data_IF_920207998701
#
_entry.id   IF_920207998701
#
_cell.length_a   1.000
_cell.length_b   1.000
_cell.length_c   1.000
_cell.angle_alpha   90.00
_cell.angle_beta   90.00
_cell.angle_gamma   90.00
#
_symmetry.space_group_name_H-M   'P 1'
#
loop_
_entity.id
_entity.type
_entity.pdbx_description
1 polymer ?
#
# COMPACT_ATOMS: atom_id res chain seq x y z
N UNK A 1 32.63 22.70 -5.97
CA UNK A 1 32.28 22.73 -7.74
C UNK A 1 32.41 24.48 -7.72
N UNK A 2 33.14 23.95 -9.46
CA UNK A 2 33.45 25.55 -10.12
C UNK A 2 32.57 26.52 -10.38
N UNK A 3 33.12 27.59 -10.49
CA UNK A 3 32.01 28.57 -11.06
C UNK A 3 31.49 28.18 -12.33
N UNK A 4 32.53 27.72 -13.41
CA UNK A 4 31.82 26.79 -14.61
C UNK A 4 31.32 25.68 -14.49
N UNK A 5 31.26 24.93 -13.28
CA UNK A 5 30.58 23.79 -13.29
C UNK A 5 28.70 24.69 -12.67
N UNK A 6 28.92 25.15 -12.24
CA UNK A 6 27.69 26.26 -12.09
C UNK A 6 26.70 26.58 -12.97
N UNK A 7 27.39 27.36 -13.90
CA UNK A 7 27.03 28.30 -15.11
C UNK A 7 26.05 26.84 -15.71
N UNK A 8 27.21 25.76 -16.03
CA UNK A 8 26.66 24.45 -16.68
C UNK A 8 25.56 23.72 -16.17
N UNK A 9 25.69 23.40 -15.30
CA UNK A 9 24.64 22.93 -14.34
C UNK A 9 23.03 23.51 -14.12
N UNK A 10 22.99 24.94 -14.04
CA UNK A 10 22.19 25.78 -14.57
C UNK A 10 21.43 26.08 -15.34
N UNK A 11 22.38 26.03 -16.58
CA UNK A 11 22.04 25.68 -18.20
C UNK A 11 21.26 24.44 -18.25
N UNK A 12 21.76 23.11 -17.85
CA UNK A 12 20.89 22.16 -18.04
C UNK A 12 19.43 21.90 -17.36
N UNK A 13 19.48 22.19 -16.26
CA UNK A 13 18.33 22.96 -15.05
C UNK A 13 17.31 23.49 -16.14
N UNK A 14 17.87 24.45 -16.16
CA UNK A 14 16.82 25.88 -17.31
C UNK A 14 16.09 24.94 -18.12
N UNK A 15 17.28 24.12 -18.99
CA UNK A 15 16.82 23.36 -19.97
C UNK A 15 15.55 22.28 -20.26
N UNK A 16 16.04 21.91 -18.96
CA UNK A 16 15.42 20.55 -18.55
C UNK A 16 13.70 21.32 -18.45
N UNK A 17 13.56 22.25 -17.19
CA UNK A 17 12.52 22.95 -17.30
C UNK A 17 12.15 23.49 -18.34
N UNK A 18 12.73 23.98 -19.48
CA UNK A 18 11.59 24.32 -20.58
C UNK A 18 11.02 22.88 -21.34
N UNK A 19 12.01 21.95 -21.52
CA UNK A 19 11.24 20.99 -22.04
C UNK A 19 10.45 20.33 -21.42
N UNK A 20 10.13 20.60 -19.77
CA UNK A 20 9.03 19.57 -19.25
C UNK A 20 7.86 20.65 -19.77
N UNK A 21 7.97 21.93 -19.29
CA UNK A 21 6.53 22.94 -19.76
C UNK A 21 6.43 22.52 -20.99
N UNK A 22 7.28 22.24 -22.42
CA UNK A 22 6.73 21.80 -23.43
C UNK A 22 6.32 20.24 -23.60
N UNK A 23 6.17 20.00 -22.60
CA UNK A 23 5.73 18.37 -22.30
C UNK A 23 6.60 17.17 -22.99
N UNK A 24 7.95 18.05 -23.63
CA UNK A 24 9.17 16.83 -24.01
C UNK A 24 9.71 16.14 -23.09
N UNK A 25 9.34 15.00 -22.36
CA UNK A 25 9.43 14.46 -20.87
C UNK A 25 11.18 13.68 -21.32
N UNK A 26 11.13 13.19 -22.14
CA UNK A 26 12.52 12.12 -22.42
C UNK A 26 13.77 13.46 -22.73
N UNK A 27 13.32 14.95 -23.52
CA UNK A 27 14.73 15.53 -23.54
C UNK A 27 14.79 16.59 -22.08
N UNK A 28 13.67 16.68 -21.11
CA UNK A 28 13.77 17.03 -20.01
C UNK A 28 14.59 15.90 -19.45
N UNK A 29 14.17 14.65 -19.03
CA UNK A 29 14.90 13.86 -18.28
C UNK A 29 16.55 14.32 -18.65
N UNK A 30 16.88 13.74 -20.04
CA UNK A 30 18.05 14.26 -20.82
C UNK A 30 19.06 15.58 -19.99
N UNK A 31 18.27 16.52 -19.78
CA UNK A 31 19.06 17.77 -19.40
C UNK A 31 18.99 18.00 -17.82
N UNK A 32 17.82 17.04 -17.13
CA UNK A 32 18.43 17.25 -15.80
C UNK A 32 19.03 15.87 -15.10
N UNK A 33 19.38 14.77 -15.84
CA UNK A 33 20.60 13.69 -15.91
C UNK A 33 22.00 14.56 -15.97
N UNK A 34 22.10 14.98 -16.83
CA UNK A 34 23.26 16.24 -16.84
C UNK A 34 23.49 17.31 -16.25
N UNK A 35 22.67 17.84 -15.51
CA UNK A 35 22.38 18.95 -14.33
C UNK A 35 23.07 18.11 -12.81
N UNK A 36 22.57 16.76 -12.59
CA UNK A 36 22.65 15.71 -11.52
C UNK A 36 23.77 15.17 -11.45
N UNK A 37 24.53 15.17 -12.46
CA UNK A 37 25.93 14.66 -12.59
C UNK A 37 26.85 15.78 -12.18
N UNK A 38 26.70 16.70 -12.56
CA UNK A 38 27.39 18.25 -11.89
C UNK A 38 27.32 18.42 -10.38
N UNK A 39 26.04 18.60 -10.36
CA UNK A 39 25.55 18.76 -8.51
C UNK A 39 24.36 18.10 -8.52
N UNK A 40 24.23 17.30 -7.14
CA UNK A 40 22.88 16.14 -6.82
C UNK A 40 22.53 16.88 -5.62
N UNK A 41 22.07 18.52 -6.01
CA UNK A 41 21.23 19.48 -5.27
C UNK A 41 19.59 18.81 -4.91
N UNK A 42 19.31 19.41 -4.13
CA UNK A 42 17.83 19.10 -3.64
C UNK A 42 16.71 19.55 -4.70
N UNK A 43 16.74 20.55 -5.84
CA UNK A 43 16.37 20.76 -6.55
C UNK A 43 16.93 20.01 -7.98
N UNK A 44 17.72 19.55 -8.13
CA UNK A 44 18.36 18.53 -9.28
C UNK A 44 17.61 16.97 -8.93
N UNK A 45 17.78 16.53 -7.58
CA UNK A 45 16.87 15.44 -7.31
C UNK A 45 15.40 15.54 -7.63
N UNK A 46 14.48 16.43 -6.99
CA UNK A 46 13.57 16.03 -7.41
C UNK A 46 13.18 16.89 -8.85
N UNK A 47 13.41 17.58 -9.97
CA UNK A 47 13.82 18.00 -11.20
C UNK A 47 13.86 16.58 -12.27
N UNK A 48 14.77 16.03 -11.64
CA UNK A 48 15.26 14.37 -12.37
C UNK A 48 14.25 12.95 -11.42
N UNK A 49 13.51 13.09 -10.35
CA UNK A 49 12.31 12.71 -9.77
C UNK A 49 11.15 12.92 -10.64
N UNK A 50 10.52 13.92 -10.36
CA UNK A 50 9.54 14.45 -11.41
C UNK A 50 9.41 14.08 -12.76
N UNK A 51 10.67 14.47 -13.73
CA UNK A 51 10.79 13.85 -14.93
C UNK A 51 10.80 12.13 -15.30
N UNK A 52 11.44 11.32 -14.18
CA UNK A 52 11.11 9.93 -14.17
C UNK A 52 9.59 9.64 -13.50
N UNK A 53 8.88 10.53 -12.89
CA UNK A 53 7.36 9.86 -12.60
C UNK A 53 6.35 10.11 -13.87
N UNK A 54 6.74 11.33 -14.41
CA UNK A 54 6.03 11.60 -16.06
C UNK A 54 6.09 10.44 -17.08
N UNK A 55 7.60 10.00 -17.24
CA UNK A 55 7.93 8.61 -17.66
C UNK A 55 7.66 7.18 -17.45
N UNK A 56 6.81 7.27 -15.92
CA UNK A 56 6.01 5.78 -15.78
C UNK A 56 7.28 4.98 -14.65
N UNK A 57 8.38 5.83 -14.62
CA UNK A 57 9.60 5.65 -13.63
C UNK A 57 9.71 5.22 -12.55
N UNK A 58 8.59 4.73 -11.86
CA UNK A 58 7.88 5.45 -10.02
C UNK A 58 9.43 4.70 -9.10
N UNK A 59 9.86 3.80 -9.84
CA UNK A 59 10.51 3.46 -8.72
C UNK A 59 12.09 3.72 -8.92
N UNK A 60 12.40 4.12 -9.86
CA UNK A 60 13.53 4.96 -10.19
C UNK A 60 13.44 6.00 -9.63
N UNK A 61 12.01 6.83 -9.15
CA UNK A 61 11.63 8.39 -9.00
C UNK A 61 11.96 8.08 -7.81
N UNK A 62 11.43 7.19 -7.29
CA UNK A 62 11.13 6.72 -5.44
C UNK A 62 12.76 7.08 -4.92
N UNK A 63 13.69 6.50 -6.09
CA UNK A 63 15.20 6.08 -5.06
C UNK A 63 15.71 7.95 -4.89
N UNK A 64 15.70 8.69 -5.90
CA UNK A 64 15.73 10.16 -5.77
C UNK A 64 15.54 10.92 -4.69
N UNK A 65 13.83 10.95 -4.54
CA UNK A 65 12.98 11.36 -3.31
C UNK A 65 13.70 10.76 -2.34
N UNK A 66 14.12 9.68 -2.03
CA UNK A 66 14.26 9.24 -0.57
C UNK A 66 15.09 9.72 -0.64
N UNK A 67 16.59 9.84 -1.34
CA UNK A 67 17.77 10.63 -1.27
C UNK A 67 17.95 12.09 -0.86
N UNK A 68 16.73 12.93 -1.25
CA UNK A 68 16.20 14.24 -1.03
C UNK A 68 15.84 14.02 0.25
N UNK A 69 14.87 13.35 0.48
CA UNK A 69 14.95 13.64 1.89
C UNK A 69 15.34 13.19 2.98
N UNK A 70 16.97 12.30 3.13
CA UNK A 70 17.36 12.22 3.93
C UNK A 70 18.05 13.27 4.20
N UNK A 71 18.51 14.34 3.70
CA UNK A 71 18.63 16.02 3.99
C UNK A 71 17.17 16.97 4.80
N UNK A 72 16.34 16.89 3.83
CA UNK A 72 15.27 17.49 3.84
C UNK A 72 13.57 16.63 4.40
N UNK A 73 13.89 15.48 5.40
CA UNK A 73 13.02 14.83 6.11
C UNK A 73 11.38 15.62 6.03
N UNK A 74 11.04 16.78 6.02
CA UNK A 74 9.67 17.04 6.03
C UNK A 74 9.82 18.19 4.59
N UNK A 75 10.18 17.91 3.59
CA UNK A 75 9.93 19.05 2.48
C UNK A 75 8.65 18.70 2.06
N UNK A 76 7.57 18.86 2.11
CA UNK A 76 6.09 18.71 1.53
C UNK A 76 6.08 18.37 0.13
N UNK A 77 6.64 18.70 -0.64
CA UNK A 77 7.31 18.59 -2.31
C UNK A 77 7.30 17.52 -2.50
N UNK A 78 8.46 16.78 -1.75
CA UNK A 78 9.02 15.58 -2.12
C UNK A 78 8.37 14.57 -1.37
N UNK A 79 8.02 14.74 0.06
CA UNK A 79 6.96 13.63 0.89
C UNK A 79 6.36 13.30 -0.15
N UNK A 80 5.22 14.56 -0.88
CA UNK A 80 4.16 14.49 -1.88
C UNK A 80 4.17 13.62 -2.85
N UNK A 81 5.46 13.71 -3.82
CA UNK A 81 5.80 13.31 -4.91
C UNK A 81 6.38 11.64 -4.52
N UNK A 82 6.82 11.33 -3.72
CA UNK A 82 7.03 9.92 -2.96
C UNK A 82 5.69 9.32 -2.86
N UNK A 83 4.92 9.78 -2.08
CA UNK A 83 3.89 9.30 -1.73
C UNK A 83 3.20 8.76 -2.70
N UNK A 84 3.10 9.71 -3.84
CA UNK A 84 2.42 9.19 -5.36
C UNK A 84 3.48 8.26 -5.85
N UNK A 85 3.93 8.59 -5.73
CA UNK A 85 5.30 7.30 -6.29
C UNK A 85 5.04 5.72 -6.04
N UNK A 86 4.53 5.71 -4.66
CA UNK A 86 4.18 4.62 -3.69
C UNK A 86 3.44 4.28 -4.26
N UNK A 87 1.93 4.83 -4.41
CA UNK A 87 0.46 4.80 -4.53
C UNK A 87 0.91 3.74 -6.20
N UNK A 88 1.72 4.53 -6.93
CA UNK A 88 1.90 3.93 -8.31
C UNK A 88 2.34 2.84 -8.76
N UNK A 89 3.41 2.37 -7.48
CA UNK A 89 3.88 1.57 -7.73
C UNK A 89 3.31 0.08 -6.44
N UNK A 90 1.80 0.52 -6.33
CA UNK A 90 0.84 0.25 -5.41
C UNK A 90 1.61 -0.39 -4.02
N UNK A 91 2.21 0.04 -3.10
CA UNK A 91 3.06 -0.16 -2.12
C UNK A 91 2.34 1.13 -1.02
N UNK A 92 0.81 0.88 -0.97
CA UNK A 92 0.11 0.70 -0.31
C UNK A 92 0.39 1.60 1.11
N UNK A 93 0.84 0.90 1.51
CA UNK A 93 1.25 0.86 3.49
C UNK A 93 2.55 1.70 3.58
N UNK A 94 3.35 1.72 2.48
CA UNK A 94 4.44 3.36 2.74
C UNK A 94 3.89 4.77 2.10
N UNK A 95 2.75 4.40 0.80
CA UNK A 95 2.08 5.33 0.98
C UNK A 95 1.39 5.84 1.79
N UNK A 96 0.78 5.85 2.60
CA UNK A 96 -0.27 5.84 3.62
C UNK A 96 0.99 6.42 4.80
N UNK A 97 1.79 5.83 5.31
CA UNK A 97 2.69 6.11 6.00
C UNK A 97 3.12 7.50 5.77
N UNK A 98 3.72 7.78 4.97
CA UNK A 98 4.12 9.28 4.01
C UNK A 98 2.81 10.16 4.15
N UNK A 99 1.85 9.71 3.74
CA UNK A 99 0.56 10.35 4.25
C UNK A 99 0.16 11.38 5.17
N UNK A 100 0.30 10.11 6.11
CA UNK A 100 0.38 10.54 7.77
C UNK A 100 1.10 11.74 8.58
N UNK A 101 2.54 11.51 7.60
CA UNK A 101 3.23 12.42 7.97
C UNK A 101 2.80 13.77 7.04
N UNK A 102 2.55 13.86 5.98
CA UNK A 102 2.14 14.79 5.00
C UNK A 102 1.22 15.71 5.90
N UNK A 103 0.24 14.84 6.50
CA UNK A 103 -1.01 15.44 7.49
C UNK A 103 -0.74 15.80 8.86
N UNK A 104 0.26 15.55 9.10
CA UNK A 104 0.93 16.56 10.35
C UNK A 104 1.45 17.67 9.93
N UNK A 105 1.85 17.68 9.24
CA UNK A 105 2.56 19.22 8.29
C UNK A 105 1.68 19.96 7.73
N UNK A 106 0.51 19.77 7.04
CA UNK A 106 -0.05 19.79 6.28
C UNK A 106 -1.70 19.50 6.27
N UNK A 107 -2.78 19.59 7.55
CA UNK A 107 -4.01 19.15 7.39
C UNK A 107 -4.76 19.26 6.07
N UNK A 108 -4.32 19.76 5.31
CA UNK A 108 -5.36 19.79 3.95
C UNK A 108 -4.88 18.33 3.08
N UNK A 109 -4.03 18.14 3.32
CA UNK A 109 -3.33 16.59 3.07
C UNK A 109 -4.32 15.29 3.10
N UNK A 110 -4.78 15.60 3.99
CA UNK A 110 -6.36 14.38 4.83
C UNK A 110 -7.42 13.97 3.78
N UNK A 111 -7.34 14.81 2.72
CA UNK A 111 -7.74 13.76 1.86
C UNK A 111 -7.36 12.45 0.96
N UNK A 112 -6.16 12.61 0.62
CA UNK A 112 -4.96 11.89 -0.11
C UNK A 112 -4.96 11.06 0.92
N UNK A 113 -4.64 11.05 2.50
CA UNK A 113 -4.59 10.15 3.29
C UNK A 113 -5.66 8.87 3.04
N UNK A 114 -6.95 9.43 3.29
CA UNK A 114 -8.08 8.88 3.12
C UNK A 114 -8.91 7.76 1.78
N UNK A 115 -8.13 8.66 0.80
CA UNK A 115 -7.89 8.07 -0.74
C UNK A 115 -7.04 6.72 -0.51
N UNK A 116 -5.82 7.05 -0.20
CA UNK A 116 -4.85 6.10 0.12
C UNK A 116 -5.08 4.78 0.88
N UNK A 117 -5.98 5.23 2.00
CA UNK A 117 -6.43 3.98 2.91
C UNK A 117 -8.04 3.18 2.14
N UNK A 118 -8.62 4.18 1.71
CA UNK A 118 -9.43 3.68 0.56
C UNK A 118 -8.81 2.51 -0.28
N UNK A 119 -8.06 2.92 -0.95
CA UNK A 119 -7.97 1.62 -2.05
C UNK A 119 -6.88 0.57 -1.36
N UNK A 120 -6.21 0.81 -0.61
CA UNK A 120 -5.59 -0.10 0.45
C UNK A 120 -6.95 -1.45 0.60
N UNK A 121 -8.21 -0.72 1.39
CA UNK A 121 -8.87 -1.52 1.81
C UNK A 121 -9.44 -2.78 1.02
N UNK A 122 -9.56 -1.54 -0.66
CA UNK A 122 -10.51 -2.15 -1.48
C UNK A 122 -9.83 -3.36 -1.99
N UNK A 123 -8.78 -3.02 -2.17
CA UNK A 123 -7.58 -4.30 -2.60
C UNK A 123 -7.28 -5.43 -2.01
N UNK A 124 -7.59 -5.31 -0.13
CA UNK A 124 -7.40 -6.09 0.76
C UNK A 124 -8.75 -7.05 0.57
N UNK A 125 -9.77 -6.57 0.75
CA UNK A 125 -10.90 -6.86 0.53
C UNK A 125 -11.09 -7.94 -0.91
N UNK A 126 -10.68 -7.71 -2.28
CA UNK A 126 -10.93 -8.15 -3.08
C UNK A 126 -10.15 -9.60 -2.71
N UNK A 127 -8.52 -8.97 -2.71
CA UNK A 127 -7.42 -10.87 -1.93
C UNK A 127 -8.25 -11.20 -1.23
N UNK A 128 -8.79 -10.90 -0.07
CA UNK A 128 -9.31 -11.87 0.80
C UNK A 128 -10.60 -12.68 0.25
N UNK A 129 -11.10 -11.91 -0.64
CA UNK A 129 -12.07 -12.66 -0.92
C UNK A 129 -12.08 -13.91 -1.86
N UNK A 130 -10.84 -13.46 -3.21
CA UNK A 130 -10.28 -14.31 -3.81
C UNK A 130 -9.79 -15.81 -3.03
N UNK A 131 -8.60 -15.32 -1.93
CA UNK A 131 -8.33 -16.40 -0.84
C UNK A 131 -9.06 -17.55 -0.03
N UNK A 132 -10.30 -16.31 0.48
CA UNK A 132 -11.59 -17.55 0.78
C UNK A 132 -12.13 -17.89 -0.08
N UNK A 133 -12.29 -17.78 -1.39
CA UNK A 133 -12.93 -18.74 -2.52
C UNK A 133 -12.17 -19.82 -3.26
N UNK A 134 -10.54 -19.66 -3.12
CA UNK A 134 -9.76 -21.08 -3.05
C UNK A 134 -9.88 -21.93 -1.78
N UNK A 135 -9.86 -21.56 -0.53
CA UNK A 135 -9.83 -21.76 0.68
C UNK A 135 -11.17 -23.13 0.51
N UNK A 136 -12.39 -22.27 0.24
CA UNK A 136 -13.79 -23.25 0.25
C UNK A 136 -13.74 -24.34 -0.59
N UNK A 137 -12.91 -24.48 -1.64
CA UNK A 137 -12.78 -25.33 -2.94
C UNK A 137 -11.70 -27.00 -2.39
N UNK A 138 -10.41 -26.04 -1.24
CA UNK A 138 -10.02 -27.19 -0.58
C UNK A 138 -10.50 -28.26 0.45
N UNK A 139 -11.24 -28.92 0.04
CA UNK A 139 -12.28 -29.63 1.19
C UNK A 139 -11.21 -30.12 2.03
N UNK A 140 -10.81 -31.42 1.43
CA UNK A 140 -9.61 -32.66 1.76
C UNK A 140 -8.35 -31.69 2.33
N UNK A 141 -7.86 -30.40 2.17
CA UNK A 141 -6.64 -30.38 2.42
C UNK A 141 -6.80 -29.18 3.21
N UNK A 142 -6.71 -29.67 4.37
CA UNK A 142 -7.68 -28.78 6.01
C UNK A 142 -6.09 -27.83 5.98
N UNK A 143 -4.89 -28.36 6.38
CA UNK A 143 -3.73 -27.56 6.16
C UNK A 143 -3.30 -26.34 5.44
N UNK A 144 -3.99 -26.38 4.08
CA UNK A 144 -3.50 -25.37 2.90
C UNK A 144 -4.82 -24.03 3.10
N UNK A 145 -6.09 -24.86 3.02
CA UNK A 145 -6.97 -24.66 3.67
C UNK A 145 -7.14 -23.19 4.19
N UNK A 146 -6.67 -24.03 6.00
CA UNK A 146 -6.71 -23.26 6.68
C UNK A 146 -6.06 -21.94 6.76
N UNK A 147 -4.80 -22.34 6.58
CA UNK A 147 -3.39 -21.52 5.77
C UNK A 147 -4.11 -19.93 5.18
N UNK A 148 -4.98 -19.99 4.06
CA UNK A 148 -5.14 -19.01 3.10
C UNK A 148 -6.67 -18.58 3.93
N UNK A 149 -7.15 -19.05 4.41
CA UNK A 149 -8.59 -18.44 5.29
C UNK A 149 -7.61 -17.50 6.42
N UNK A 150 -6.48 -17.82 6.92
CA UNK A 150 -5.84 -17.17 7.85
C UNK A 150 -5.16 -16.23 7.40
N UNK A 151 -4.66 -16.00 6.07
CA UNK A 151 -4.20 -14.88 4.96
C UNK A 151 -5.24 -14.11 4.32
N UNK A 152 -6.80 -14.32 4.20
CA UNK A 152 -7.56 -13.71 4.03
C UNK A 152 -8.45 -12.74 5.51
N UNK A 153 -8.38 -13.62 6.26
CA UNK A 153 -8.55 -12.99 7.80
C UNK A 153 -7.26 -11.71 8.07
N UNK A 154 -6.30 -11.87 7.72
CA UNK A 154 -5.07 -10.65 7.79
C UNK A 154 -5.67 -9.50 7.41
N UNK A 155 -6.34 -9.40 5.92
CA UNK A 155 -6.77 -8.51 5.17
C UNK A 155 -7.84 -7.98 5.14
N UNK A 156 -8.55 -8.88 5.88
CA UNK A 156 -9.99 -8.75 6.36
C UNK A 156 -10.76 -9.18 7.50
N UNK A 157 -10.17 -8.93 8.64
CA UNK A 157 -10.12 -9.38 9.70
C UNK A 157 -11.55 -9.01 10.59
N UNK A 158 -12.34 -7.83 9.87
CA UNK A 158 -13.89 -8.20 10.26
C UNK A 158 -14.90 -9.02 9.70
N UNK A 159 -14.60 -10.11 8.50
CA UNK A 159 -15.05 -10.58 7.80
C UNK A 159 -15.76 -11.70 8.19
N UNK A 160 -17.08 -11.70 8.75
CA UNK A 160 -17.36 -12.34 9.49
C UNK A 160 -17.62 -13.97 8.56
N UNK A 161 -17.53 -13.78 7.04
CA UNK A 161 -17.65 -15.16 6.76
C UNK A 161 -16.24 -15.99 6.79
N UNK A 162 -15.19 -15.09 6.31
CA UNK A 162 -13.80 -15.74 6.87
C UNK A 162 -13.39 -16.56 8.61
N UNK A 163 -14.06 -15.66 8.79
CA UNK A 163 -13.91 -16.05 10.44
C UNK A 163 -14.92 -17.75 10.67
N UNK A 164 -16.06 -17.66 10.03
CA UNK A 164 -16.84 -18.77 10.85
C UNK A 164 -16.32 -19.74 9.24
N UNK A 165 -15.72 -19.82 8.55
CA UNK A 165 -15.17 -20.66 7.65
C UNK A 165 -13.79 -21.10 8.13
N UNK A 166 -12.92 -20.49 9.10
CA UNK A 166 -12.08 -20.67 10.07
C UNK A 166 -12.52 -22.19 11.11
N UNK A 167 -13.63 -21.63 11.53
CA UNK A 167 -14.16 -22.08 12.63
C UNK A 167 -15.27 -23.40 12.01
N UNK A 168 -15.71 -23.24 10.76
CA UNK A 168 -15.81 -24.54 10.30
C UNK A 168 -14.72 -25.33 9.91
N UNK A 169 -13.61 -25.21 9.33
CA UNK A 169 -12.12 -25.73 9.33
C UNK A 169 -12.02 -26.54 10.76
N UNK A 170 -11.87 -26.05 12.08
CA UNK A 170 -11.89 -26.21 13.24
C UNK A 170 -12.39 -27.69 13.32
N UNK A 171 -13.84 -27.00 13.56
CA UNK A 171 -14.94 -28.18 13.37
C UNK A 171 -14.48 -29.41 12.91
N UNK A 172 -14.20 -29.47 11.48
CA UNK A 172 -14.30 -30.81 11.27
C UNK A 172 -12.86 -31.22 11.75
N UNK A 173 -11.99 -30.98 11.77
CA UNK A 173 -11.17 -31.71 12.76
C UNK A 173 -11.35 -31.97 14.17
N UNK A 174 -12.72 -31.34 14.67
CA UNK A 174 -13.10 -31.78 16.11
C UNK A 174 -12.10 -31.09 17.12
N UNK A 175 -11.12 -29.80 16.70
CA UNK A 175 -11.04 -29.06 17.42
C UNK A 175 -12.04 -28.03 17.81
N UNK A 176 -12.96 -27.91 19.11
CA UNK A 176 -13.80 -27.93 19.30
C UNK A 176 -13.91 -26.08 20.18
N UNK A 177 -12.63 -26.04 20.69
CA UNK A 177 -12.04 -24.82 21.09
C UNK A 177 -11.59 -23.99 20.46
N UNK A 178 -11.46 -23.61 19.19
CA UNK A 178 -11.21 -23.08 18.18
C UNK A 178 -11.96 -23.04 17.61
N UNK A 179 -13.01 -23.99 17.23
CA UNK A 179 -14.03 -23.73 16.31
C UNK A 179 -14.94 -22.48 17.27
N UNK A 180 -15.41 -22.65 18.20
CA UNK A 180 -16.13 -22.09 18.90
C UNK A 180 -15.49 -20.49 19.44
N UNK A 181 -14.08 -20.16 19.31
CA UNK A 181 -13.58 -19.06 19.47
C UNK A 181 -13.85 -18.80 18.00
N UNK A 182 -13.64 -18.90 17.10
CA UNK A 182 -14.13 -18.71 15.99
C UNK A 182 -15.37 -18.16 15.26
N UNK A 183 -16.32 -19.38 15.37
CA UNK A 183 -17.56 -19.18 15.33
C UNK A 183 -18.17 -17.61 16.31
N UNK A 184 -18.02 -17.68 17.45
CA UNK A 184 -18.22 -16.76 18.62
C UNK A 184 -18.03 -15.53 17.55
N UNK A 185 -16.74 -14.96 17.35
CA UNK A 185 -16.41 -13.97 16.75
C UNK A 185 -17.24 -13.25 15.42
N UNK A 186 -17.54 -14.87 14.43
CA UNK A 186 -18.43 -14.46 13.41
C UNK A 186 -19.52 -14.09 13.88
N UNK A 187 -20.34 -14.58 14.79
CA UNK A 187 -21.56 -14.36 15.25
C UNK A 187 -21.54 -13.01 16.28
N UNK A 188 -20.47 -12.26 16.32
CA UNK A 188 -20.36 -11.26 17.47
C UNK A 188 -20.72 -9.48 16.61
N UNK A 189 -19.97 -10.42 15.24
CA UNK A 189 -19.61 -9.70 14.13
C UNK A 189 -21.40 -9.63 13.34
N UNK A 190 -22.22 -10.33 12.91
CA UNK A 190 -23.25 -10.64 12.61
C UNK A 190 -24.38 -11.28 13.12
N UNK A 191 -24.96 -11.07 14.50
CA UNK A 191 -26.23 -11.60 15.48
C UNK A 191 -27.22 -12.45 15.04
N UNK A 192 -27.17 -11.66 13.92
CA UNK A 192 -28.67 -12.22 13.07
C UNK A 192 -28.58 -12.93 12.07
N UNK A 193 -27.18 -13.61 11.74
CA UNK A 193 -26.99 -14.47 11.07
C UNK A 193 -27.57 -16.31 11.73
N UNK A 194 -28.13 -16.52 11.10
CA UNK A 194 -29.03 -17.55 11.21
C UNK A 194 -28.39 -18.50 11.40
N UNK A 195 -27.41 -18.76 10.23
CA UNK A 195 -26.01 -19.93 9.63
C UNK A 195 -24.78 -19.73 11.27
N UNK A 196 -24.56 -18.81 11.42
CA UNK A 196 -23.56 -18.54 12.06
C UNK A 196 -23.98 -18.91 14.05
N UNK A 197 -25.04 -18.80 14.34
CA UNK A 197 -25.87 -18.85 15.72
C UNK A 197 -26.06 -20.69 15.53
N UNK A 198 -26.54 -21.42 14.30
CA UNK A 198 -26.82 -22.76 14.15
C UNK A 198 -24.80 -23.19 14.33
N UNK A 199 -24.25 -22.67 13.84
CA UNK A 199 -22.79 -23.27 14.28
C UNK A 199 -22.48 -23.21 15.27
N UNK A 200 -22.65 -22.44 16.08
CA UNK A 200 -21.92 -21.74 17.80
C UNK A 200 -22.63 -22.86 18.16
N UNK A 201 -24.35 -23.06 18.01
CA UNK A 201 -24.77 -23.68 19.12
C UNK A 201 -24.26 -25.05 19.41
N UNK A 202 -24.06 -25.83 17.92
CA UNK A 202 -23.57 -27.23 17.51
C UNK A 202 -21.66 -27.23 17.49
N UNK A 203 -21.34 -26.47 18.07
CA UNK A 203 -20.19 -26.54 19.10
C UNK A 203 -19.99 -26.36 20.60
N UNK A 204 -21.04 -25.81 20.44
CA UNK A 204 -21.24 -25.78 22.28
C UNK A 204 -21.83 -27.08 22.69
N UNK A 205 -22.79 -27.74 21.92
CA UNK A 205 -23.24 -28.84 22.04
C UNK A 205 -22.14 -30.40 22.60
N UNK A 206 -20.96 -29.75 21.82
CA UNK A 206 -19.41 -30.77 21.69
C UNK A 206 -19.07 -30.83 22.39
N UNK A 207 -18.68 -29.80 23.39
CA UNK A 207 -17.79 -29.27 24.36
C UNK A 207 -18.41 -29.50 25.81
N UNK A 208 -19.70 -29.57 25.81
CA UNK A 208 -20.54 -30.32 26.87
C UNK A 208 -19.99 -31.71 27.13
#
# INVERSE_FOLDING_TARGET
MSFFDSIKENYFRTKGQKYLVKRKIEKAYSFFQKALLINSSPENLFNISVSLMSLQKFAEAEKYLQKNLENHPHNELNLLALAECEMMLRKWNDAIKIYQKLVEINPQKKTKLQLAKNIEQRENYVKSKELLTVAITLKKDFSKSLKLLKEANKLAPQNAYILHNIGAKYFSQKDWQNAEKYFMKAFQINKNNKNFQNSLAKVKQKLR
#
